data_IF_268743153563
#
_entry.id   IF_268743153563
#
_cell.length_a   1.000
_cell.length_b   1.000
_cell.length_c   1.000
_cell.angle_alpha   90.00
_cell.angle_beta   90.00
_cell.angle_gamma   90.00
#
_symmetry.space_group_name_H-M   'P 1'
#
loop_
_entity.id
_entity.type
_entity.pdbx_description
1 polymer ?
#
# COMPACT_ATOMS: atom_id res chain seq x y z
N UNK A 1 -6.18 -43.14 48.76
CA UNK A 1 -7.73 -42.01 48.75
C UNK A 1 -6.74 -41.50 47.56
N UNK A 2 -7.91 -41.66 46.30
CA UNK A 2 -7.86 -41.56 45.12
C UNK A 2 -8.57 -39.74 45.01
N UNK A 3 -8.05 -38.99 44.73
CA UNK A 3 -9.25 -37.80 43.96
C UNK A 3 -9.21 -37.58 42.97
N UNK A 4 -10.42 -38.00 42.59
CA UNK A 4 -10.78 -37.69 40.89
C UNK A 4 -11.30 -36.48 40.75
N UNK A 5 -10.22 -35.83 39.55
CA UNK A 5 -10.54 -34.96 39.07
C UNK A 5 -11.32 -34.83 38.32
N UNK A 6 -12.40 -33.62 38.40
CA UNK A 6 -13.90 -33.74 37.75
C UNK A 6 -13.27 -32.80 36.31
N UNK A 7 -14.21 -33.04 35.05
CA UNK A 7 -13.61 -32.35 33.67
C UNK A 7 -14.81 -31.81 33.63
N UNK A 8 -15.08 -30.62 34.23
CA UNK A 8 -15.74 -29.34 34.25
C UNK A 8 -15.15 -27.99 33.78
N UNK A 9 -14.81 -28.06 32.93
CA UNK A 9 -14.20 -26.44 32.08
C UNK A 9 -15.28 -26.41 30.93
N UNK A 10 -16.40 -25.43 31.65
CA UNK A 10 -17.38 -24.78 30.84
C UNK A 10 -16.42 -23.71 30.14
N UNK A 11 -16.41 -23.48 28.63
CA UNK A 11 -15.78 -22.58 27.79
C UNK A 11 -16.04 -21.18 28.56
N UNK A 12 -15.07 -20.50 28.70
CA UNK A 12 -15.25 -19.09 29.54
C UNK A 12 -16.34 -17.73 28.46
N UNK A 13 -17.24 -17.40 28.98
CA UNK A 13 -18.43 -16.78 28.24
C UNK A 13 -17.82 -15.69 27.33
N UNK A 14 -16.91 -15.21 27.41
CA UNK A 14 -16.32 -14.53 26.13
C UNK A 14 -15.96 -15.00 24.93
N UNK A 15 -16.17 -16.44 24.34
CA UNK A 15 -15.69 -16.65 23.20
C UNK A 15 -17.02 -17.31 22.53
N UNK A 16 -17.92 -17.58 23.28
CA UNK A 16 -19.95 -17.87 22.70
C UNK A 16 -20.01 -16.24 21.95
N UNK A 17 -19.66 -15.36 23.09
CA UNK A 17 -19.77 -13.58 22.20
C UNK A 17 -19.21 -13.34 21.03
N UNK A 18 -18.01 -13.72 21.20
CA UNK A 18 -17.22 -13.07 19.97
C UNK A 18 -18.14 -13.90 18.28
N UNK A 19 -18.46 -15.18 18.75
CA UNK A 19 -19.19 -15.90 17.61
C UNK A 19 -20.27 -15.44 16.90
N UNK A 20 -21.31 -14.48 17.53
CA UNK A 20 -21.92 -14.09 17.57
C UNK A 20 -22.27 -12.13 17.16
N UNK A 21 -20.98 -11.92 16.67
CA UNK A 21 -20.76 -10.71 15.86
C UNK A 21 -20.89 -10.75 14.52
N UNK A 22 -21.47 -10.13 13.96
CA UNK A 22 -21.56 -10.09 12.47
C UNK A 22 -19.92 -9.82 11.58
N UNK A 23 -20.15 -10.24 10.65
CA UNK A 23 -18.32 -10.06 10.00
C UNK A 23 -18.43 -8.08 10.00
N UNK A 24 -19.08 -7.27 9.71
CA UNK A 24 -18.74 -5.75 9.99
C UNK A 24 -18.20 -5.45 11.26
N UNK A 25 -18.16 -5.99 12.37
CA UNK A 25 -16.93 -5.95 13.30
C UNK A 25 -15.55 -6.11 13.12
N UNK A 26 -15.34 -6.99 12.40
CA UNK A 26 -14.21 -7.75 11.81
C UNK A 26 -13.58 -6.93 10.85
N UNK A 27 -14.33 -5.99 9.83
CA UNK A 27 -13.77 -5.68 9.08
C UNK A 27 -12.49 -4.33 9.35
N UNK A 28 -11.22 -4.28 9.01
CA UNK A 28 -10.59 -2.97 9.47
C UNK A 28 -8.62 -2.88 8.85
N UNK A 29 -8.48 -4.05 9.24
CA UNK A 29 -6.87 -4.37 8.99
C UNK A 29 -6.42 -3.64 7.32
N UNK A 30 -7.48 -4.74 6.46
CA UNK A 30 -7.43 -4.27 5.25
C UNK A 30 -7.09 -3.29 4.37
N UNK A 31 -8.41 -2.19 5.37
CA UNK A 31 -8.12 -0.62 5.11
C UNK A 31 -7.18 0.05 5.25
N UNK A 32 -6.51 -0.38 6.62
CA UNK A 32 -5.46 0.31 6.23
C UNK A 32 -4.26 -0.10 5.44
N UNK A 33 -4.21 -1.31 5.39
CA UNK A 33 -3.23 -1.77 4.84
C UNK A 33 -3.25 -1.05 2.89
N UNK A 34 -4.68 -1.09 2.74
CA UNK A 34 -5.39 -0.31 1.19
C UNK A 34 -4.44 0.85 0.86
N UNK A 35 -4.17 1.68 1.67
CA UNK A 35 -4.43 3.50 2.15
C UNK A 35 -2.80 3.53 1.16
N UNK A 36 -1.78 2.55 1.47
CA UNK A 36 -0.56 2.05 0.49
C UNK A 36 -0.89 1.70 -0.38
N UNK A 37 -2.06 1.77 -1.08
CA UNK A 37 -2.15 1.49 -2.95
C UNK A 37 -2.54 2.67 -3.12
N UNK A 38 -3.24 3.57 -2.65
CA UNK A 38 -3.20 5.12 -2.81
C UNK A 38 -2.97 6.13 -2.52
N UNK A 39 -0.88 5.77 -3.12
CA UNK A 39 -0.09 6.90 -2.46
C UNK A 39 -0.11 7.81 -3.64
N UNK A 40 1.01 9.26 -3.22
CA UNK A 40 1.05 9.72 -4.60
C UNK A 40 2.16 9.51 -5.69
N UNK A 41 3.03 7.84 -5.33
CA UNK A 41 3.13 7.20 -6.46
C UNK A 41 2.51 6.92 -7.23
N UNK A 42 1.50 5.95 -6.99
CA UNK A 42 -0.08 5.64 -7.82
C UNK A 42 -0.38 6.54 -8.63
N UNK A 43 -1.04 8.13 -7.70
CA UNK A 43 -1.60 9.17 -7.88
C UNK A 43 -0.52 9.61 -9.76
N UNK A 44 0.19 9.86 -9.37
CA UNK A 44 1.24 10.23 -10.49
C UNK A 44 1.95 8.78 -11.84
N UNK A 45 1.97 7.90 -11.18
CA UNK A 45 2.21 6.66 -12.54
C UNK A 45 0.23 6.73 -13.23
N UNK A 46 -0.19 6.68 -12.50
CA UNK A 46 -2.24 6.09 -13.11
C UNK A 46 -2.36 7.70 -14.20
N UNK A 47 -2.21 8.75 -13.63
CA UNK A 47 -2.43 10.06 -14.27
C UNK A 47 -1.65 10.06 -15.54
N UNK A 48 -0.40 9.82 -15.43
CA UNK A 48 0.30 9.73 -16.52
C UNK A 48 0.32 8.98 -17.40
N UNK A 49 -0.33 7.45 -17.43
CA UNK A 49 -0.74 6.28 -18.06
C UNK A 49 -1.74 7.02 -18.38
N UNK A 50 -2.94 7.70 -17.93
CA UNK A 50 -3.91 8.37 -18.37
C UNK A 50 -3.76 8.87 -19.87
N UNK A 51 -2.99 10.31 -19.34
CA UNK A 51 -2.65 11.58 -19.75
C UNK A 51 -2.06 11.15 -21.41
N UNK A 52 -1.27 10.13 -20.97
CA UNK A 52 -0.19 9.87 -22.58
C UNK A 52 -0.73 8.99 -23.33
N UNK A 53 -1.24 7.92 -23.03
CA UNK A 53 -1.96 7.04 -23.92
C UNK A 53 -3.29 6.05 -23.60
N UNK A 54 -4.20 7.08 -22.82
CA UNK A 54 -5.84 6.97 -22.92
C UNK A 54 -6.23 5.85 -21.86
N UNK A 55 -7.05 5.02 -22.83
CA UNK A 55 -7.63 3.76 -22.17
C UNK A 55 -7.15 2.74 -21.92
N UNK A 56 -5.72 2.43 -23.05
CA UNK A 56 -4.58 1.69 -23.26
C UNK A 56 -4.37 0.90 -21.93
N UNK A 57 -3.92 1.22 -20.81
CA UNK A 57 -3.30 0.55 -19.64
C UNK A 57 -4.22 0.01 -18.35
N UNK A 58 -5.56 0.33 -18.51
CA UNK A 58 -6.35 0.14 -17.46
C UNK A 58 -6.52 -1.36 -17.78
N UNK A 59 -5.95 -2.38 -18.08
CA UNK A 59 -6.01 -3.68 -17.92
C UNK A 59 -4.90 -4.31 -16.91
N UNK A 60 -4.22 -3.15 -16.85
CA UNK A 60 -3.04 -2.89 -15.90
C UNK A 60 -2.85 -3.09 -14.57
N UNK A 61 -3.74 -1.81 -14.27
CA UNK A 61 -4.58 -1.88 -12.71
C UNK A 61 -5.82 -2.97 -12.39
N UNK A 62 -6.14 -3.32 -13.13
CA UNK A 62 -7.24 -4.43 -13.24
C UNK A 62 -6.45 -5.91 -12.44
N UNK A 63 -5.42 -5.64 -13.54
CA UNK A 63 -4.07 -6.89 -13.17
C UNK A 63 -3.35 -6.90 -11.57
N UNK A 64 -2.84 -5.74 -11.61
CA UNK A 64 -2.23 -4.83 -10.29
C UNK A 64 -3.08 -5.31 -9.33
N UNK A 65 -4.54 -4.92 -9.25
CA UNK A 65 -5.51 -4.99 -8.29
C UNK A 65 -5.75 -6.60 -7.63
N UNK A 66 -5.73 -7.39 -8.61
CA UNK A 66 -6.23 -8.59 -8.86
C UNK A 66 -5.03 -9.50 -7.73
N UNK A 67 -3.74 -9.21 -8.09
CA UNK A 67 -2.70 -9.93 -7.84
C UNK A 67 -2.70 -9.37 -5.84
N UNK A 68 -2.75 -7.94 -6.10
CA UNK A 68 -2.76 -7.38 -4.44
C UNK A 68 -4.01 -7.65 -3.69
N UNK A 69 -5.47 -8.16 -4.20
CA UNK A 69 -6.23 -9.16 -3.07
C UNK A 69 -5.13 -10.08 -2.87
N UNK A 70 -4.49 -10.85 -3.85
CA UNK A 70 -4.20 -12.55 -3.79
C UNK A 70 -3.01 -12.19 -2.27
N UNK A 71 -2.33 -10.55 -2.84
CA UNK A 71 -0.96 -11.50 -1.98
C UNK A 71 -1.54 -10.35 -0.65
N UNK A 72 -2.23 -9.74 -0.42
CA UNK A 72 -2.94 -9.05 0.69
C UNK A 72 -3.37 -10.33 2.05
N UNK A 73 -3.95 -11.07 1.05
CA UNK A 73 -5.01 -11.96 1.35
C UNK A 73 -4.01 -12.92 2.29
N UNK A 74 -3.16 -13.46 1.57
CA UNK A 74 -1.82 -14.48 1.84
C UNK A 74 -1.33 -13.67 2.97
N UNK A 75 -0.87 -12.57 2.82
CA UNK A 75 -0.47 -12.08 4.08
C UNK A 75 -1.06 -12.00 5.52
N UNK A 76 -2.80 -12.04 5.46
CA UNK A 76 -3.53 -11.82 6.39
C UNK A 76 -3.75 -13.24 6.91
N UNK A 77 -3.60 -14.15 5.89
CA UNK A 77 -4.21 -15.52 6.39
C UNK A 77 -2.27 -16.14 6.71
N UNK A 78 -1.42 -15.75 6.66
CA UNK A 78 -0.27 -15.88 7.36
C UNK A 78 -0.35 -15.33 9.11
N UNK A 79 -0.82 -14.53 9.37
CA UNK A 79 -1.32 -14.19 10.26
C UNK A 79 -1.82 -14.34 11.38
N UNK A 80 -3.03 -14.54 10.59
CA UNK A 80 -3.98 -15.63 11.48
C UNK A 80 -3.87 -17.00 11.93
N UNK A 81 -3.26 -17.55 10.94
CA UNK A 81 -2.98 -18.90 11.11
C UNK A 81 -2.09 -18.94 12.34
N UNK A 82 -0.68 -18.05 11.97
CA UNK A 82 0.43 -18.92 12.90
C UNK A 82 0.58 -17.52 13.98
N UNK A 83 -0.03 -16.47 14.13
CA UNK A 83 -0.35 -15.89 15.17
C UNK A 83 0.98 -15.11 14.74
N UNK A 84 1.43 -14.99 14.42
CA UNK A 84 3.04 -14.39 14.32
C UNK A 84 3.08 -13.60 13.14
N UNK A 85 3.39 -12.19 12.52
CA UNK A 85 3.55 -11.47 11.39
C UNK A 85 4.80 -12.24 10.48
N UNK A 86 4.47 -11.78 9.27
CA UNK A 86 5.74 -12.24 8.13
C UNK A 86 7.00 -11.51 8.26
N UNK A 87 7.37 -10.31 8.99
CA UNK A 87 8.49 -10.12 9.93
C UNK A 87 9.00 -10.58 10.82
N UNK A 88 8.23 -11.21 11.97
CA UNK A 88 8.32 -12.02 13.02
C UNK A 88 9.14 -13.88 12.42
N UNK A 89 8.43 -14.08 11.39
CA UNK A 89 8.73 -15.29 10.95
C UNK A 89 9.83 -15.14 10.65
N UNK A 90 10.16 -14.52 9.83
CA UNK A 90 11.80 -14.32 8.91
C UNK A 90 12.65 -13.74 10.22
N UNK A 91 12.24 -12.91 11.07
CA UNK A 91 13.35 -12.51 12.43
C UNK A 91 13.67 -14.16 12.96
N UNK A 92 12.76 -14.97 13.54
CA UNK A 92 13.03 -16.41 13.98
C UNK A 92 13.72 -17.17 13.01
N UNK A 93 13.71 -16.96 11.93
CA UNK A 93 14.33 -18.17 10.81
C UNK A 93 15.33 -17.98 10.40
N UNK A 94 15.71 -16.78 9.96
CA UNK A 94 17.35 -15.77 9.11
C UNK A 94 17.99 -16.41 10.27
N UNK A 95 19.28 -16.07 9.85
CA UNK A 95 20.44 -16.25 11.09
C UNK A 95 20.95 -14.39 10.88
N UNK A 96 21.67 -14.32 11.81
CA UNK A 96 21.93 -12.85 12.26
C UNK A 96 22.25 -11.82 11.48
N UNK A 97 23.12 -12.58 10.84
CA UNK A 97 23.68 -11.81 9.65
C UNK A 97 22.63 -11.53 8.27
N UNK A 98 21.70 -13.10 7.64
CA UNK A 98 20.79 -12.51 6.46
C UNK A 98 19.49 -11.61 7.46
N UNK A 99 19.29 -11.73 8.15
CA UNK A 99 18.39 -10.88 9.15
C UNK A 99 18.65 -9.43 9.44
N UNK A 100 20.07 -9.09 9.84
CA UNK A 100 20.48 -7.73 9.92
C UNK A 100 20.21 -7.16 8.33
N UNK A 101 21.07 -7.90 7.11
CA UNK A 101 20.92 -7.33 5.74
C UNK A 101 19.49 -7.30 5.52
N UNK A 102 18.54 -8.07 5.75
CA UNK A 102 16.79 -7.72 5.58
C UNK A 102 16.09 -6.53 6.18
N UNK A 103 16.68 -6.14 7.17
CA UNK A 103 16.42 -5.21 7.27
C UNK A 103 17.01 -4.00 7.02
N UNK A 104 18.07 -3.73 7.19
CA UNK A 104 18.84 -2.57 6.70
C UNK A 104 17.84 -2.70 4.57
N UNK A 105 17.63 -3.66 4.19
CA UNK A 105 16.81 -3.27 2.72
C UNK A 105 15.70 -2.91 3.09
N UNK A 106 14.74 -3.38 4.15
CA UNK A 106 13.50 -3.10 4.33
C UNK A 106 13.55 -1.27 4.84
N UNK A 107 14.61 -0.79 5.98
CA UNK A 107 14.52 -0.03 6.25
C UNK A 107 14.74 1.69 4.91
N UNK A 108 15.89 0.68 4.10
CA UNK A 108 15.92 1.82 2.52
C UNK A 108 14.51 1.60 1.74
N UNK A 109 13.89 0.81 1.53
CA UNK A 109 12.53 0.83 1.22
C UNK A 109 11.82 1.65 2.06
N UNK A 110 11.54 1.57 3.27
CA UNK A 110 10.69 2.19 4.53
C UNK A 110 11.30 3.70 3.58
N UNK A 111 12.33 4.34 3.68
CA UNK A 111 12.91 5.90 3.85
C UNK A 111 12.60 6.31 2.44
N UNK A 112 12.86 5.41 1.39
CA UNK A 112 11.82 5.40 -0.22
C UNK A 112 10.96 5.81 -0.27
N UNK A 113 9.56 4.57 0.44
CA UNK A 113 7.95 5.27 0.49
C UNK A 113 8.09 6.39 1.08
N UNK A 114 8.42 6.95 2.19
CA UNK A 114 8.60 8.24 3.31
C UNK A 114 9.24 9.17 2.13
N UNK A 115 9.98 9.43 1.15
CA UNK A 115 10.06 10.46 0.64
C UNK A 115 9.03 10.61 -0.67
N UNK A 116 8.60 9.65 -1.14
CA UNK A 116 7.36 9.72 -2.55
C UNK A 116 5.87 10.31 -1.62
N UNK A 117 5.65 9.90 -0.21
CA UNK A 117 4.63 10.55 0.75
C UNK A 117 5.03 11.65 0.84
N UNK A 118 5.86 12.34 1.19
CA UNK A 118 6.43 13.56 1.97
C UNK A 118 6.27 14.57 0.56
N UNK A 119 6.61 14.39 -0.25
CA UNK A 119 6.91 15.36 -1.92
C UNK A 119 5.54 14.93 -1.97
N UNK A 120 4.44 14.05 -1.56
CA UNK A 120 3.55 14.36 -2.66
C UNK A 120 2.69 14.82 -1.29
N UNK A 121 2.60 14.90 -0.12
CA UNK A 121 1.74 15.99 0.65
C UNK A 121 2.29 17.08 0.34
N UNK A 122 3.47 17.48 0.14
CA UNK A 122 4.35 18.86 0.09
C UNK A 122 3.79 19.78 -1.20
N UNK A 123 3.91 18.68 -2.20
CA UNK A 123 3.06 19.39 -3.40
C UNK A 123 1.89 19.56 -3.81
N UNK A 124 1.02 18.82 -2.44
CA UNK A 124 -0.55 19.12 -2.19
C UNK A 124 -0.57 20.46 -1.25
N UNK A 125 0.33 20.89 -0.69
CA UNK A 125 -0.05 21.71 0.60
C UNK A 125 0.68 23.22 -0.42
N UNK A 126 1.65 22.88 -1.58
CA UNK A 126 2.52 23.93 -2.72
C UNK A 126 0.85 24.29 -3.41
N UNK A 127 -0.22 23.31 -4.11
CA UNK A 127 -0.79 23.50 -4.99
C UNK A 127 -1.99 24.19 -4.55
N UNK A 128 -2.58 23.90 -2.56
CA UNK A 128 -3.31 24.54 -1.86
C UNK A 128 -3.29 25.92 -1.13
N UNK A 129 -1.80 26.10 -1.37
CA UNK A 129 -1.79 27.40 -0.48
C UNK A 129 -0.30 27.99 -0.63
N UNK A 130 0.07 27.56 -1.80
CA UNK A 130 1.15 28.29 -2.32
C UNK A 130 2.80 28.09 -1.76
N UNK A 131 2.99 27.02 -0.46
CA UNK A 131 3.75 26.92 0.37
C UNK A 131 5.18 26.30 -0.23
N UNK A 132 6.26 26.98 -0.14
CA UNK A 132 7.68 26.25 -0.72
C UNK A 132 7.60 24.04 -0.30
N UNK A 133 8.13 23.98 -1.08
CA UNK A 133 8.12 22.14 -0.93
C UNK A 133 8.52 21.52 0.58
N UNK A 134 10.17 22.67 0.71
CA UNK A 134 10.74 21.81 2.04
C UNK A 134 9.30 22.35 3.08
N UNK A 135 8.74 23.55 3.22
CA UNK A 135 7.80 23.83 4.33
C UNK A 135 6.71 22.79 4.47
N UNK A 136 5.95 22.70 3.24
CA UNK A 136 5.19 21.30 2.84
C UNK A 136 5.42 20.34 3.65
N UNK A 137 6.58 19.56 3.32
CA UNK A 137 7.55 18.64 3.58
C UNK A 137 7.66 18.55 4.79
N UNK A 138 7.85 19.27 5.73
CA UNK A 138 8.02 19.24 7.04
C UNK A 138 6.83 19.44 7.94
N UNK A 139 5.63 19.75 7.29
CA UNK A 139 4.86 19.96 8.15
C UNK A 139 3.61 18.69 7.61
N UNK A 140 3.84 18.47 6.34
CA UNK A 140 3.47 16.85 6.53
C UNK A 140 4.25 15.95 7.21
N UNK A 141 5.04 16.23 7.56
CA UNK A 141 5.94 15.01 8.47
C UNK A 141 5.46 15.69 10.00
N UNK A 142 5.44 16.72 10.45
CA UNK A 142 5.11 16.94 11.84
C UNK A 142 3.57 16.24 11.88
N UNK A 143 2.59 16.55 11.00
CA UNK A 143 1.31 16.06 10.80
C UNK A 143 1.29 14.85 10.98
N UNK A 144 2.19 13.75 10.22
CA UNK A 144 2.11 12.37 10.11
C UNK A 144 2.71 11.91 11.65
N UNK A 145 3.85 12.77 12.17
CA UNK A 145 3.93 12.68 13.85
C UNK A 145 3.23 12.50 14.49
N UNK A 146 2.12 14.02 14.99
CA UNK A 146 1.33 13.59 15.13
C UNK A 146 0.09 12.73 15.34
N UNK A 147 -0.46 12.03 14.05
CA UNK A 147 -1.38 10.89 13.48
C UNK A 147 -0.48 9.93 14.01
N UNK A 148 0.97 9.26 14.46
CA UNK A 148 1.00 8.27 14.71
C UNK A 148 0.65 8.28 16.74
N UNK A 149 0.73 9.06 16.93
CA UNK A 149 0.33 9.62 18.86
C UNK A 149 -1.17 8.43 19.04
N UNK A 150 -1.90 8.70 17.79
CA UNK A 150 -3.25 7.45 18.29
C UNK A 150 -2.81 6.19 17.60
N UNK A 151 -1.48 6.11 17.22
CA UNK A 151 -1.04 4.37 17.25
C UNK A 151 -0.33 3.66 18.50
N UNK A 152 -1.35 3.75 19.25
CA UNK A 152 -1.30 2.59 20.80
C UNK A 152 -2.45 1.70 21.00
N UNK A 153 -2.39 0.71 21.43
CA UNK A 153 -2.81 -0.90 21.41
C UNK A 153 -4.12 0.04 22.29
N UNK A 154 -3.99 0.97 22.83
CA UNK A 154 -5.14 1.30 23.74
C UNK A 154 -6.35 2.31 22.10
N UNK A 155 -5.41 2.72 20.77
CA UNK A 155 -6.32 3.55 20.76
C UNK A 155 -6.06 3.31 18.96
N UNK A 156 -5.86 2.03 18.90
CA UNK A 156 -5.76 1.87 17.27
C UNK A 156 -7.08 1.75 16.61
N UNK A 157 -8.22 1.81 16.97
CA UNK A 157 -9.93 1.92 16.59
C UNK A 157 -9.27 3.10 16.17
N UNK A 158 -9.35 4.25 16.93
CA UNK A 158 -9.12 5.55 16.56
C UNK A 158 -8.11 5.92 15.73
N UNK A 159 -7.15 5.30 15.17
CA UNK A 159 -6.09 5.30 14.03
C UNK A 159 -6.76 4.92 13.35
N UNK A 160 -7.04 3.58 13.10
CA UNK A 160 -8.18 3.11 12.04
C UNK A 160 -9.23 4.09 11.19
N UNK A 161 -10.04 4.63 12.50
CA UNK A 161 -11.54 5.68 12.03
C UNK A 161 -10.51 6.83 10.99
N UNK A 162 -9.58 7.34 11.20
CA UNK A 162 -8.79 8.52 11.01
C UNK A 162 -8.13 8.19 9.66
N UNK A 163 -7.40 6.72 9.29
CA UNK A 163 -6.90 6.09 8.27
C UNK A 163 -8.53 5.97 7.37
N UNK A 164 -9.02 5.22 7.96
CA UNK A 164 -10.40 5.05 6.71
C UNK A 164 -11.25 6.28 6.58
N UNK A 165 -11.52 7.51 7.31
CA UNK A 165 -11.79 8.87 6.85
C UNK A 165 -10.64 9.45 5.97
N UNK A 166 -9.48 9.34 5.94
CA UNK A 166 -8.83 10.00 4.90
C UNK A 166 -8.47 9.05 3.31
N UNK A 167 -8.90 7.81 3.62
CA UNK A 167 -9.17 6.95 2.32
C UNK A 167 -10.81 7.63 1.90
N UNK A 168 -11.57 7.86 2.68
CA UNK A 168 -12.97 8.57 2.15
C UNK A 168 -12.76 9.47 1.54
N UNK A 169 -11.65 10.41 1.96
CA UNK A 169 -11.35 12.36 1.71
C UNK A 169 -10.64 12.10 0.09
N UNK A 170 -9.94 11.06 -0.12
CA UNK A 170 -8.75 10.24 -1.39
C UNK A 170 -9.71 9.79 -2.13
N UNK A 171 -10.66 9.07 -2.03
CA UNK A 171 -11.79 8.51 -2.85
C UNK A 171 -12.93 9.74 -3.30
N UNK A 172 -13.01 10.43 -2.83
CA UNK A 172 -14.30 11.69 -3.39
C UNK A 172 -13.28 12.29 -4.06
N UNK A 173 -12.07 12.81 -3.54
CA UNK A 173 -11.27 13.74 -4.20
C UNK A 173 -10.92 13.55 -5.92
N UNK A 174 -10.42 11.70 -5.89
CA UNK A 174 -10.51 11.61 -7.01
C UNK A 174 -11.04 11.22 -7.42
N UNK A 175 -12.17 10.33 -7.63
CA UNK A 175 -13.57 10.39 -8.34
C UNK A 175 -14.44 11.35 -8.69
N UNK A 176 -14.18 12.48 -8.22
CA UNK A 176 -15.02 13.85 -8.16
C UNK A 176 -15.42 14.70 -9.75
N UNK A 177 -13.43 14.39 -10.37
CA UNK A 177 -13.66 14.33 -11.70
C UNK A 177 -14.37 14.19 -12.76
N UNK A 178 -14.33 12.83 -12.09
CA UNK A 178 -15.11 11.59 -13.49
C UNK A 178 -16.58 12.15 -13.35
N UNK A 179 -17.18 13.00 -12.38
CA UNK A 179 -18.56 13.26 -13.13
C UNK A 179 -19.01 14.45 -13.33
N UNK A 180 -17.56 14.94 -13.96
CA UNK A 180 -17.71 16.39 -14.74
C UNK A 180 -16.62 15.82 -16.23
N UNK A 181 -16.22 14.96 -16.27
CA UNK A 181 -15.71 14.63 -17.22
C UNK A 181 -15.83 12.96 -17.54
N UNK A 182 -16.91 12.02 -17.81
CA UNK A 182 -17.15 11.10 -17.58
C UNK A 182 -16.17 10.64 -18.70
N UNK A 183 -16.15 9.07 -18.54
CA UNK A 183 -14.93 8.22 -19.47
C UNK A 183 -15.87 8.10 -20.79
N UNK A 184 -15.36 7.66 -21.66
CA UNK A 184 -15.83 6.77 -22.61
C UNK A 184 -15.95 5.39 -22.49
N UNK A 185 -17.34 4.51 -22.58
CA UNK A 185 -17.24 3.17 -21.78
C UNK A 185 -16.59 2.46 -22.62
N UNK A 186 -17.01 2.71 -24.11
CA UNK A 186 -16.41 1.60 -25.13
C UNK A 186 -14.95 1.57 -24.82
N UNK A 187 -14.49 2.72 -24.92
CA UNK A 187 -12.91 2.87 -25.01
C UNK A 187 -12.13 2.08 -23.95
N UNK A 188 -12.77 2.85 -22.40
CA UNK A 188 -12.31 1.90 -21.05
C UNK A 188 -12.84 0.51 -21.38
N UNK A 189 -13.76 -0.15 -21.59
CA UNK A 189 -13.67 -1.50 -21.90
C UNK A 189 -12.87 -1.85 -22.60
N UNK A 190 -12.51 -1.49 -24.26
CA UNK A 190 -11.53 -1.71 -25.06
C UNK A 190 -10.12 -2.03 -24.34
N UNK A 191 -9.76 -0.71 -23.28
CA UNK A 191 -8.47 -1.37 -22.35
C UNK A 191 -8.42 -1.85 -21.12
N UNK A 192 -9.51 -2.81 -20.98
CA UNK A 192 -9.62 -4.50 -20.58
C UNK A 192 -8.56 -5.43 -21.59
N UNK A 193 -8.65 -5.04 -22.64
CA UNK A 193 -7.72 -5.95 -23.00
C UNK A 193 -6.22 -5.93 -23.32
N UNK A 194 -5.54 -6.75 -22.80
CA UNK A 194 -3.91 -6.96 -22.67
C UNK A 194 -3.63 -6.06 -24.20
N UNK A 195 -3.09 -5.35 -24.15
CA UNK A 195 -2.40 -4.94 -25.27
C UNK A 195 -0.93 -3.55 -25.04
N UNK A 196 0.01 -3.54 -25.45
CA UNK A 196 1.52 -2.31 -25.46
C UNK A 196 1.40 -1.46 -26.77
N UNK A 197 1.76 -0.43 -26.56
CA UNK A 197 2.05 0.46 -28.13
C UNK A 197 3.70 0.63 -27.99
N UNK A 198 4.53 -0.60 -27.94
CA UNK A 198 5.81 0.12 -27.49
C UNK A 198 6.00 0.06 -26.54
N UNK A 199 7.23 0.31 -26.58
CA UNK A 199 8.34 -0.05 -25.31
C UNK A 199 8.01 1.07 -24.11
N UNK A 200 7.16 2.13 -24.32
CA UNK A 200 7.04 3.27 -23.20
C UNK A 200 6.02 2.91 -22.32
N UNK A 201 4.86 2.03 -23.28
CA UNK A 201 4.39 1.59 -22.44
C UNK A 201 4.18 0.32 -21.97
N UNK A 202 4.89 -0.73 -21.85
CA UNK A 202 6.03 -1.65 -21.14
C UNK A 202 6.29 -1.15 -19.71
N UNK A 203 6.91 0.21 -20.39
CA UNK A 203 7.67 0.66 -18.97
C UNK A 203 6.44 1.46 -17.93
N UNK A 204 6.32 2.31 -18.34
CA UNK A 204 4.02 2.54 -17.45
C UNK A 204 3.62 1.53 -16.61
N UNK A 205 3.66 0.53 -17.62
CA UNK A 205 2.66 -0.69 -17.20
C UNK A 205 3.64 -1.06 -15.57
N UNK A 206 5.17 -1.19 -15.99
CA UNK A 206 5.79 -1.48 -14.97
C UNK A 206 6.18 -1.20 -13.76
N UNK A 207 6.07 0.46 -14.17
CA UNK A 207 5.65 1.61 -12.98
C UNK A 207 4.32 1.36 -12.29
N UNK A 208 3.11 0.99 -12.98
CA UNK A 208 1.93 0.93 -12.38
C UNK A 208 1.87 -0.34 -11.44
N UNK A 209 2.42 -1.04 -11.52
CA UNK A 209 2.38 -2.85 -11.37
C UNK A 209 3.37 -2.63 -10.19
N UNK A 210 4.59 -1.45 -9.96
CA UNK A 210 5.75 -1.74 -9.20
C UNK A 210 4.88 -0.65 -8.06
N UNK A 211 4.64 0.16 -8.31
CA UNK A 211 3.78 0.94 -7.61
C UNK A 211 2.76 0.78 -6.88
N UNK A 212 1.74 -0.35 -7.58
CA UNK A 212 0.90 -0.71 -6.92
C UNK A 212 0.94 -1.91 -5.83
N UNK A 213 2.26 -2.78 -5.79
CA UNK A 213 2.63 -3.60 -5.08
C UNK A 213 3.57 -3.26 -3.89
N UNK A 214 2.87 -2.70 -2.70
CA UNK A 214 3.57 -2.15 -1.58
C UNK A 214 4.12 -3.45 -0.71
N UNK A 215 5.59 -3.77 -0.43
CA UNK A 215 6.17 -4.54 0.33
C UNK A 215 5.91 -4.04 1.84
N UNK A 216 5.83 -3.05 2.10
CA UNK A 216 5.57 -2.52 3.36
C UNK A 216 3.94 -3.00 4.30
N UNK A 217 2.98 -2.89 2.97
CA UNK A 217 1.43 -3.50 3.14
C UNK A 217 1.65 -4.42 3.26
N UNK A 218 2.02 -5.61 3.11
CA UNK A 218 2.27 -6.75 3.01
C UNK A 218 2.93 -7.41 4.65
N UNK A 219 4.06 -6.92 4.86
CA UNK A 219 4.42 -6.89 6.12
C UNK A 219 3.16 -6.41 7.19
N UNK A 220 2.96 -5.27 7.14
CA UNK A 220 2.33 -4.44 8.11
C UNK A 220 0.70 -5.64 8.51
N UNK A 221 0.03 -6.05 6.94
CA UNK A 221 -0.87 -6.47 6.92
C UNK A 221 -1.51 -7.86 7.85
N UNK A 222 -0.57 -8.81 7.36
CA UNK A 222 0.57 -9.59 8.71
C UNK A 222 0.41 -9.10 10.00
N UNK A 223 0.80 -8.30 10.74
CA UNK A 223 0.54 -7.74 11.96
C UNK A 223 -0.53 -7.40 12.47
N UNK A 224 -1.80 -6.20 11.63
CA UNK A 224 -2.44 -5.86 11.55
C UNK A 224 -3.46 -6.61 12.59
N UNK A 225 -3.49 -7.61 11.32
CA UNK A 225 -4.26 -8.78 11.81
C UNK A 225 -4.22 -9.62 13.58
N UNK A 226 -2.92 -9.66 13.72
CA UNK A 226 -2.93 -9.73 15.06
C UNK A 226 -3.14 -9.11 15.85
N UNK A 227 -2.92 -8.20 16.07
CA UNK A 227 -2.94 -7.12 17.15
C UNK A 227 -4.72 -6.97 17.26
N UNK A 228 -5.27 -7.03 15.69
CA UNK A 228 -6.95 -7.31 16.01
C UNK A 228 -7.31 -8.26 16.67
N UNK A 229 -6.49 -9.42 16.67
CA UNK A 229 -7.18 -10.86 17.66
C UNK A 229 -5.84 -11.34 18.24
N UNK A 230 -5.62 -11.04 18.95
CA UNK A 230 -4.65 -11.75 20.07
C UNK A 230 -4.63 -13.09 20.12
N UNK A 231 -5.71 -13.33 20.62
CA UNK A 231 -6.00 -14.65 21.52
C UNK A 231 -6.03 -15.64 20.43
N UNK A 232 -5.09 -16.40 20.19
CA UNK A 232 -4.51 -17.63 19.31
C UNK A 232 -5.34 -18.89 20.27
N UNK A 233 -5.95 -18.99 21.18
CA UNK A 233 -6.55 -20.19 21.78
C UNK A 233 -7.85 -20.24 21.55
N UNK A 234 -8.50 -18.73 21.33
CA UNK A 234 -9.82 -18.46 21.20
C UNK A 234 -10.40 -18.44 19.65
N UNK A 235 -9.54 -18.13 18.78
CA UNK A 235 -10.03 -18.13 17.27
C UNK A 235 -10.56 -19.22 16.62
N UNK A 236 -11.33 -18.76 16.00
CA UNK A 236 -12.13 -19.69 14.95
C UNK A 236 -11.88 -19.12 13.93
N UNK A 237 -10.63 -19.61 13.27
CA UNK A 237 -9.81 -19.71 11.96
C UNK A 237 -10.87 -19.76 10.43
N UNK A 238 -11.73 -20.48 10.38
CA UNK A 238 -12.05 -20.46 9.42
C UNK A 238 -13.05 -19.34 9.17
N UNK A 239 -13.70 -18.51 10.43
CA UNK A 239 -14.61 -17.73 10.50
C UNK A 239 -13.74 -16.36 10.38
N UNK A 240 -12.48 -15.88 11.20
CA UNK A 240 -12.00 -15.03 10.20
C UNK A 240 -11.12 -14.81 9.13
N UNK A 241 -10.45 -16.12 8.68
CA UNK A 241 -10.51 -16.24 7.39
C UNK A 241 -11.18 -15.53 6.40
N UNK A 242 -12.59 -15.89 6.35
CA UNK A 242 -14.19 -15.57 5.64
C UNK A 242 -13.91 -14.21 5.48
N UNK A 243 -14.12 -13.28 7.22
CA UNK A 243 -14.12 -11.97 7.18
C UNK A 243 -12.91 -11.22 6.40
N UNK A 244 -11.61 -11.90 6.80
CA UNK A 244 -10.54 -11.38 6.43
C UNK A 244 -10.48 -11.17 4.82
N UNK A 245 -10.81 -12.49 4.10
CA UNK A 245 -11.08 -12.36 2.24
C UNK A 245 -12.18 -11.07 1.66
N UNK A 246 -12.91 -10.44 3.06
CA UNK A 246 -14.34 -9.76 2.98
C UNK A 246 -13.53 -8.44 2.88
N UNK A 247 -12.59 -8.54 4.12
CA UNK A 247 -12.17 -7.32 4.37
C UNK A 247 -11.19 -6.74 3.03
N UNK A 248 -10.35 -7.98 2.73
CA UNK A 248 -9.70 -7.05 1.31
C UNK A 248 -10.37 -6.65 0.48
N UNK A 249 -11.14 -7.99 0.19
CA UNK A 249 -11.62 -7.92 -1.45
C UNK A 249 -12.28 -6.45 -1.06
N UNK A 250 -12.99 -6.02 -0.39
CA UNK A 250 -13.85 -4.29 0.07
C UNK A 250 -12.67 -3.66 0.33
N UNK A 251 -11.64 -3.30 0.89
CA UNK A 251 -10.84 -2.33 0.87
C UNK A 251 -9.66 -2.19 -0.65
N UNK A 252 -9.28 -3.01 -1.00
CA UNK A 252 -8.75 -3.49 -2.41
C UNK A 252 -9.67 -2.83 -3.69
N UNK A 253 -10.95 -3.30 -3.55
CA UNK A 253 -11.77 -2.78 -4.69
C UNK A 253 -11.77 -1.09 -4.13
N UNK A 254 -12.12 -0.64 -3.34
CA UNK A 254 -12.00 1.22 -3.05
C UNK A 254 -10.69 1.04 -3.49
N UNK A 255 -9.36 0.59 -2.94
CA UNK A 255 -8.20 1.17 -3.61
C UNK A 255 -8.13 1.12 -5.33
N UNK A 256 -8.68 -0.32 -5.73
CA UNK A 256 -8.71 -0.26 -6.96
C UNK A 256 -9.18 0.42 -8.22
N UNK A 257 -10.52 1.00 -7.21
CA UNK A 257 -11.53 1.60 -7.81
C UNK A 257 -11.02 3.20 -8.04
N UNK A 258 -10.25 3.83 -6.78
CA UNK A 258 -9.69 4.90 -6.98
C UNK A 258 -8.72 5.25 -7.79
N UNK A 259 -7.58 4.39 -7.99
CA UNK A 259 -6.48 4.19 -8.92
C UNK A 259 -7.15 4.45 -10.79
N UNK A 260 -8.22 3.21 -11.00
CA UNK A 260 -8.69 2.77 -12.22
C UNK A 260 -9.33 4.39 -12.42
N UNK A 261 -9.94 4.99 -11.08
CA UNK A 261 -10.95 6.55 -11.43
C UNK A 261 -9.53 7.68 -12.14
N UNK A 262 -8.39 7.58 -11.50
CA UNK A 262 -7.25 8.52 -11.62
C UNK A 262 -6.89 8.35 -13.11
N UNK A 263 -6.70 7.08 -13.64
CA UNK A 263 -6.38 6.93 -15.39
C UNK A 263 -7.30 6.95 -16.09
N UNK A 264 -8.59 7.15 -15.86
CA UNK A 264 -9.84 7.43 -16.41
C UNK A 264 -10.19 8.91 -16.68
N UNK A 265 -9.60 9.43 -15.50
CA UNK A 265 -10.07 10.70 -15.54
C UNK A 265 -8.63 11.16 -16.19
N UNK A 266 -7.53 11.15 -16.61
CA UNK A 266 -6.85 11.63 -16.71
C UNK A 266 -7.00 11.45 -18.29
N UNK A 267 -7.47 10.21 -18.83
CA UNK A 267 -8.07 9.75 -20.26
C UNK A 267 -8.86 10.77 -21.12
N UNK A 268 -9.87 10.73 -20.24
CA UNK A 268 -11.01 11.56 -20.59
C UNK A 268 -10.34 13.10 -20.26
N UNK A 269 -9.83 13.56 -19.65
CA UNK A 269 -10.03 15.37 -19.43
C UNK A 269 -8.56 15.26 -19.79
N UNK A 270 -7.66 14.83 -19.93
CA UNK A 270 -5.80 15.64 -19.86
C UNK A 270 -4.92 14.66 -21.30
N UNK A 271 -5.91 13.92 -22.33
CA UNK A 271 -5.43 13.40 -23.21
C UNK A 271 -4.95 14.54 -23.96
N UNK A 272 -3.29 14.31 -24.47
CA UNK A 272 -2.61 15.13 -25.46
C UNK A 272 -2.03 16.28 -24.77
N UNK A 273 -2.60 16.74 -23.92
CA UNK A 273 -2.08 17.62 -23.02
C UNK A 273 -0.79 17.40 -22.68
N UNK A 274 0.52 18.59 -22.65
CA UNK A 274 1.72 18.53 -22.60
C UNK A 274 1.79 18.96 -21.24
N UNK A 275 2.97 18.58 -20.38
CA UNK A 275 3.38 18.48 -19.09
C UNK A 275 2.55 17.88 -17.75
N UNK A 276 1.82 17.18 -18.93
CA UNK A 276 0.92 15.71 -16.95
C UNK A 276 1.97 14.75 -16.98
N UNK A 277 3.53 14.84 -16.87
CA UNK A 277 4.15 13.86 -16.47
C UNK A 277 4.95 14.05 -14.95
N UNK A 278 4.02 15.44 -14.51
CA UNK A 278 4.62 15.70 -12.99
C UNK A 278 2.82 15.81 -12.36
N UNK A 279 2.88 15.71 -11.04
CA UNK A 279 2.17 15.93 -10.63
C UNK A 279 1.38 17.25 -10.60
N UNK A 280 1.86 18.36 -10.61
CA UNK A 280 1.09 19.65 -10.46
C UNK A 280 1.08 20.29 -12.20
N UNK A 281 2.01 19.48 -12.93
CA UNK A 281 1.32 20.08 -14.39
C UNK A 281 -0.26 19.08 -14.39
N UNK A 282 -0.06 17.75 -14.20
CA UNK A 282 -1.65 17.02 -13.86
C UNK A 282 -2.57 17.90 -13.07
N UNK A 283 -2.16 18.70 -12.26
CA UNK A 283 -3.09 19.68 -11.72
C UNK A 283 -3.75 20.63 -12.61
N UNK A 284 -2.83 21.71 -13.05
CA UNK A 284 -2.81 22.57 -13.74
C UNK A 284 -3.63 22.16 -14.89
N UNK A 285 -3.47 20.93 -15.39
CA UNK A 285 -4.21 20.53 -16.73
C UNK A 285 -5.65 20.42 -16.07
N UNK A 286 -5.87 19.27 -15.32
CA UNK A 286 -7.30 19.38 -14.21
C UNK A 286 -7.79 20.04 -14.46
N UNK A 287 -7.01 21.59 -13.16
CA UNK A 287 -8.14 22.98 -13.14
C UNK A 287 -8.87 23.94 -14.06
N UNK A 288 -7.63 23.59 -15.28
CA UNK A 288 -7.48 23.80 -16.16
C UNK A 288 -8.69 23.66 -17.60
N UNK A 289 -8.86 21.70 -17.47
CA UNK A 289 -10.00 21.74 -18.31
C UNK A 289 -11.45 21.45 -17.12
N UNK A 290 -11.54 20.92 -16.11
CA UNK A 290 -12.51 20.77 -15.35
C UNK A 290 -12.72 22.61 -13.91
N UNK A 291 -12.05 22.82 -13.89
CA UNK A 291 -12.34 24.57 -13.12
C UNK A 291 -11.38 24.11 -11.95
N UNK A 292 -11.18 25.54 -11.28
CA UNK A 292 -10.51 25.52 -9.75
C UNK A 292 -11.22 24.63 -9.10
N UNK A 293 -12.40 24.24 -9.19
CA UNK A 293 -13.18 23.70 -7.45
C UNK A 293 -12.53 21.42 -7.39
N UNK A 294 -12.74 22.11 -9.14
CA UNK A 294 -11.98 20.29 -9.28
C UNK A 294 -10.24 19.92 -8.65
N UNK A 295 -9.79 21.17 -9.31
CA UNK A 295 -8.29 21.22 -9.02
C UNK A 295 -8.21 21.02 -7.35
N UNK A 296 -8.93 21.86 -6.93
CA UNK A 296 -8.98 22.12 -4.97
C UNK A 296 -8.72 20.71 -4.75
N UNK A 297 -10.16 20.12 -4.80
CA UNK A 297 -10.80 18.74 -4.61
C UNK A 297 -9.53 17.59 -4.67
N UNK A 298 -8.74 17.46 -5.82
CA UNK A 298 -7.70 16.91 -5.76
C UNK A 298 -6.60 16.92 -5.55
N UNK A 299 -6.20 18.48 -5.27
CA UNK A 299 -4.77 18.90 -4.38
C UNK A 299 -5.03 18.10 -2.90
N UNK A 300 -6.42 18.30 -2.35
CA UNK A 300 -6.99 17.66 -1.02
C UNK A 300 -7.06 16.29 -0.83
N UNK A 301 -7.40 16.10 -1.90
CA UNK A 301 -7.07 14.12 -2.21
C UNK A 301 -5.90 13.56 -1.98
N UNK A 302 -4.80 14.55 -2.97
CA UNK A 302 -3.28 14.12 -2.61
C UNK A 302 -2.86 14.43 -1.12
N UNK A 303 -3.36 15.78 -0.57
CA UNK A 303 -2.72 15.67 0.80
C UNK A 303 -3.61 14.34 1.49
N UNK A 304 -4.33 14.16 1.50
CA UNK A 304 -5.16 13.06 2.41
C UNK A 304 -4.20 12.17 2.04
N UNK A 305 -4.08 11.58 0.48
CA UNK A 305 -3.21 10.44 0.47
C UNK A 305 -1.35 10.19 0.56
N UNK A 306 -0.80 11.65 0.60
CA UNK A 306 0.26 11.87 1.38
C UNK A 306 0.34 11.85 2.83
N UNK A 307 -0.49 11.84 3.54
CA UNK A 307 -0.55 11.70 4.91
C UNK A 307 -0.84 10.41 5.79
N UNK A 308 -1.98 9.82 4.91
CA UNK A 308 -2.53 8.69 5.10
C UNK A 308 -1.53 7.50 5.17
N UNK A 309 -1.18 7.77 3.57
CA UNK A 309 0.42 6.61 3.19
C UNK A 309 1.35 6.70 4.19
N UNK A 310 1.69 7.64 4.63
CA UNK A 310 2.65 8.24 5.43
C UNK A 310 2.97 7.67 6.62
N UNK A 311 1.89 7.58 7.51
CA UNK A 311 1.22 7.43 8.41
C UNK A 311 1.40 5.59 8.86
N UNK A 312 0.81 5.00 7.68
CA UNK A 312 0.78 3.60 7.70
C UNK A 312 2.40 3.17 7.25
N UNK A 313 2.58 3.87 6.09
CA UNK A 313 4.56 3.13 6.45
C UNK A 313 5.12 3.34 7.63
N UNK A 314 5.18 4.31 8.16
CA UNK A 314 5.45 4.82 9.45
C UNK A 314 5.25 3.54 10.50
N UNK A 315 4.16 2.77 10.40
CA UNK A 315 3.62 1.83 11.50
C UNK A 315 4.38 0.45 11.10
N UNK A 316 3.88 0.43 9.50
CA UNK A 316 4.71 -0.67 9.02
C UNK A 316 6.11 -1.18 8.85
N UNK A 317 7.22 0.04 9.04
CA UNK A 317 8.56 0.21 9.17
C UNK A 317 8.73 -0.44 10.72
N UNK A 318 7.59 0.23 11.85
CA UNK A 318 7.80 -0.28 13.10
C UNK A 318 7.79 -1.73 13.49
N UNK A 319 6.53 -2.15 12.89
CA UNK A 319 6.65 -3.86 12.50
C UNK A 319 7.76 -4.68 11.75
N UNK A 320 8.16 -4.08 11.19
CA UNK A 320 9.13 -5.08 10.49
C UNK A 320 10.47 -4.37 11.12
N UNK A 321 10.59 -3.58 12.14
CA UNK A 321 11.97 -3.58 12.71
C UNK A 321 11.48 -4.23 13.89
N UNK A 322 10.25 -4.27 14.64
CA UNK A 322 10.14 -5.23 15.62
C UNK A 322 10.23 -6.55 15.36
N UNK A 323 9.47 -6.80 14.47
CA UNK A 323 9.66 -8.64 14.26
C UNK A 323 11.46 -9.28 13.56
N UNK A 324 11.73 -8.25 12.99
CA UNK A 324 13.20 -8.62 12.17
C UNK A 324 14.55 -9.03 13.20
N UNK A 325 14.27 -7.50 13.88
CA UNK A 325 15.46 -7.16 14.87
C UNK A 325 15.43 -7.72 16.49
N UNK A 326 13.83 -8.18 17.11
CA UNK A 326 13.47 -8.15 18.62
C UNK A 326 13.84 -6.62 19.15
N UNK A 327 13.85 -5.16 18.49
CA UNK A 327 13.81 -4.16 19.21
C UNK A 327 12.77 -3.54 18.77
N UNK A 328 12.40 -3.18 20.08
CA UNK A 328 11.15 -2.29 19.66
C UNK A 328 12.15 -0.37 20.06
N UNK A 329 11.67 -0.11 18.94
CA UNK A 329 12.11 1.64 18.87
C UNK A 329 10.81 2.72 19.19
N UNK A 330 10.80 3.72 19.73
CA UNK A 330 10.20 4.75 19.47
C UNK A 330 9.71 4.77 18.10
N UNK A 331 8.07 5.14 18.13
CA UNK A 331 7.65 5.84 17.13
C UNK A 331 8.05 6.92 16.60
N UNK A 332 8.36 7.87 17.66
CA UNK A 332 8.99 8.82 16.92
C UNK A 332 10.67 8.94 16.72
N UNK A 333 11.18 8.25 17.34
CA UNK A 333 12.47 8.46 17.17
C UNK A 333 12.80 8.03 15.71
N UNK A 334 12.40 6.66 15.14
CA UNK A 334 12.06 5.48 13.98
C UNK A 334 11.78 6.71 12.74
N UNK A 335 10.78 7.67 13.16
CA UNK A 335 10.20 8.35 11.99
C UNK A 335 10.68 9.44 11.70
N UNK A 336 11.74 10.01 12.55
CA UNK A 336 13.07 10.98 12.82
C UNK A 336 13.86 10.35 11.54
N UNK A 337 14.09 9.30 11.60
CA UNK A 337 15.28 8.79 11.10
C UNK A 337 15.03 8.73 9.19
N UNK A 338 13.40 8.29 8.99
CA UNK A 338 13.13 8.16 7.61
C UNK A 338 12.84 9.72 7.06
N UNK A 339 12.18 10.56 7.87
CA UNK A 339 11.68 11.60 7.70
C UNK A 339 12.95 12.99 7.64
N UNK A 340 13.85 12.78 8.07
CA UNK A 340 15.09 13.50 8.00
C UNK A 340 15.49 13.87 6.21
N UNK A 341 16.00 12.30 6.08
CA UNK A 341 16.30 11.76 4.86
C UNK A 341 15.69 12.46 3.70
N UNK A 342 14.52 12.44 3.77
CA UNK A 342 13.46 12.87 2.94
C UNK A 342 13.74 14.34 2.71
N UNK A 343 13.72 14.85 4.22
CA UNK A 343 13.42 16.45 4.40
C UNK A 343 14.81 17.17 2.91
N UNK A 344 15.91 16.36 3.75
CA UNK A 344 17.61 16.80 3.17
C UNK A 344 17.39 16.53 1.85
N UNK A 345 16.73 15.27 1.18
CA UNK A 345 16.98 15.27 -0.13
C UNK A 345 16.11 16.38 -1.11
N UNK A 346 14.82 16.96 -0.33
CA UNK A 346 13.93 18.01 -1.34
C UNK A 346 14.67 19.15 -0.70
N UNK A 347 15.51 19.38 0.12
CA UNK A 347 16.23 20.86 0.17
C UNK A 347 17.23 20.65 -1.23
N UNK A 348 18.07 19.76 -0.85
CA UNK A 348 19.21 19.58 -1.90
C UNK A 348 18.36 19.29 -3.42
N UNK A 349 17.64 18.58 -3.81
CA UNK A 349 17.10 18.69 -5.20
C UNK A 349 15.47 19.37 -4.95
N UNK A 350 15.24 19.88 -5.46
CA UNK A 350 13.95 20.62 -5.48
C UNK A 350 13.10 20.22 -6.20
N UNK A 351 13.69 19.39 -7.27
CA UNK A 351 12.95 18.47 -8.43
C UNK A 351 12.48 17.13 -7.65
N UNK A 352 10.15 17.71 -7.54
CA UNK A 352 9.74 16.65 -6.34
C UNK A 352 9.36 15.39 -7.86
N UNK A 353 9.47 15.62 -9.18
CA UNK A 353 9.41 14.20 -10.13
C UNK A 353 10.37 13.15 -9.75
N UNK A 354 11.95 13.73 -10.27
CA UNK A 354 12.93 12.86 -9.57
C UNK A 354 13.22 12.36 -8.35
N UNK A 355 12.62 12.68 -7.46
CA UNK A 355 12.61 12.25 -6.03
C UNK A 355 11.66 11.34 -6.16
N UNK A 356 10.40 11.21 -7.04
CA UNK A 356 9.23 10.53 -6.74
C UNK A 356 9.89 9.23 -7.75
N UNK A 357 10.59 9.59 -8.63
CA UNK A 357 10.92 8.29 -9.42
C UNK A 357 12.20 7.58 -9.10
N UNK A 358 12.92 8.11 -8.26
CA UNK A 358 14.20 7.66 -7.14
C UNK A 358 13.55 6.87 -6.29
N UNK A 359 12.44 6.89 -5.85
CA UNK A 359 11.60 6.52 -4.63
C UNK A 359 11.09 5.03 -5.67
N UNK A 360 10.35 5.10 -6.55
CA UNK A 360 9.41 4.11 -6.88
C UNK A 360 10.42 3.04 -8.03
N UNK A 361 11.93 3.01 -7.97
CA UNK A 361 12.84 2.58 -8.35
C UNK A 361 13.58 1.85 -7.20
N UNK A 362 13.89 2.35 -6.30
CA UNK A 362 13.62 1.80 -4.70
C UNK A 362 13.01 0.89 -4.46
N UNK A 363 11.62 1.08 -4.33
CA UNK A 363 10.50 0.39 -3.71
C UNK A 363 10.18 -1.21 -4.76
N UNK A 364 10.64 -0.89 -6.07
CA UNK A 364 11.42 -1.86 -6.67
C UNK A 364 11.91 -3.28 -6.28
N UNK A 365 12.93 -2.59 -5.83
CA UNK A 365 13.84 -4.10 -5.27
C UNK A 365 12.98 -4.29 -4.05
N UNK A 366 12.34 -4.39 -2.88
CA UNK A 366 11.42 -4.66 -2.05
C UNK A 366 10.65 -5.89 -2.29
N UNK A 367 9.76 -5.27 -3.10
CA UNK A 367 8.61 -6.10 -3.74
C UNK A 367 9.12 -7.79 -3.54
N UNK A 368 10.20 -8.30 -4.36
CA UNK A 368 10.54 -9.98 -4.44
C UNK A 368 10.84 -10.26 -2.87
N UNK A 369 11.63 -9.26 -1.84
CA UNK A 369 12.01 -9.91 -0.97
C UNK A 369 10.52 -9.70 0.18
N UNK A 370 9.85 -8.99 -0.41
CA UNK A 370 8.30 -9.29 0.90
C UNK A 370 7.28 -10.91 0.23
N UNK A 371 7.09 -11.02 -1.35
CA UNK A 371 6.06 -11.91 -1.89
C UNK A 371 6.85 -13.06 -2.01
N UNK A 372 8.09 -13.11 -2.17
CA UNK A 372 9.04 -14.60 -2.02
C UNK A 372 8.92 -15.37 -1.14
N UNK A 373 9.34 -14.53 0.33
CA UNK A 373 9.00 -15.15 1.52
C UNK A 373 7.64 -15.47 2.42
N UNK A 374 6.46 -14.76 1.66
CA UNK A 374 5.09 -15.00 2.09
C UNK A 374 5.03 -16.31 1.20
N UNK A 375 5.19 -16.53 -0.04
CA UNK A 375 4.73 -17.60 -1.24
C UNK A 375 5.51 -18.51 -0.81
N UNK A 376 6.69 -18.62 0.44
CA UNK A 376 7.43 -19.45 0.21
C UNK A 376 6.59 -20.39 2.11
N UNK A 377 6.54 -19.48 2.64
CA UNK A 377 5.69 -19.65 4.26
C UNK A 377 4.51 -20.24 4.01
N UNK A 378 3.50 -19.87 3.54
CA UNK A 378 2.20 -19.86 3.14
C UNK A 378 2.19 -21.49 2.26
N UNK A 379 3.21 -22.01 2.05
CA UNK A 379 2.85 -22.98 1.36
C UNK A 379 3.66 -24.13 2.72
N UNK A 380 4.22 -23.60 3.36
CA UNK A 380 4.95 -24.61 4.69
C UNK A 380 3.78 -25.30 5.60
N UNK A 381 3.65 -26.79 5.45
CA UNK A 381 2.68 -27.48 6.00
C UNK A 381 2.94 -27.16 8.06
N UNK A 382 4.46 -26.79 8.15
CA UNK A 382 5.00 -26.89 9.61
C UNK A 382 4.42 -25.46 10.44
N UNK A 383 4.28 -25.15 9.51
CA UNK A 383 3.66 -23.50 9.71
C UNK A 383 1.95 -22.74 9.55
N UNK A 384 1.15 -23.73 8.39
CA UNK A 384 0.07 -23.47 8.40
C UNK A 384 -0.85 -24.66 8.36
N UNK A 385 -0.39 -25.54 8.90
CA UNK A 385 -1.13 -26.87 9.33
C UNK A 385 -1.91 -27.51 8.05
N UNK A 386 -3.38 -27.42 8.58
CA UNK A 386 -4.49 -28.09 7.44
C UNK A 386 -4.83 -26.33 6.88
N UNK A 387 -4.33 -25.61 6.86
CA UNK A 387 -4.59 -23.52 6.19
C UNK A 387 -3.20 -23.69 4.63
N UNK A 388 -2.47 -25.15 5.22
CA UNK A 388 -1.23 -24.64 3.79
C UNK A 388 -1.96 -24.05 2.68
N UNK A 389 -1.39 -23.47 1.41
CA UNK A 389 -1.55 -23.55 0.28
C UNK A 389 -2.01 -24.65 -0.62
N UNK A 390 -3.11 -24.97 -1.06
CA UNK A 390 -3.08 -26.15 -2.22
C UNK A 390 -2.25 -25.42 -3.66
N UNK A 391 -2.05 -26.73 -4.27
CA UNK A 391 -1.05 -26.74 -5.39
C UNK A 391 -1.39 -25.56 -6.81
N UNK A 392 -3.07 -25.12 -6.60
CA UNK A 392 -2.69 -23.90 -7.37
C UNK A 392 -2.54 -22.98 -6.95
N UNK A 393 -3.06 -22.17 -5.47
CA UNK A 393 -2.51 -20.95 -5.37
C UNK A 393 -0.80 -21.08 -5.18
N UNK A 394 0.04 -22.10 -4.75
CA UNK A 394 1.06 -22.06 -4.90
C UNK A 394 1.81 -21.70 -6.18
N UNK A 395 0.64 -22.06 -7.79
CA UNK A 395 1.21 -21.89 -8.97
C UNK A 395 1.12 -19.91 -9.30
N UNK A 396 -0.21 -19.73 -8.53
CA UNK A 396 -0.64 -18.52 -8.93
C UNK A 396 0.30 -17.28 -8.13
N UNK A 397 0.61 -17.76 -6.91
CA UNK A 397 1.85 -16.85 -6.02
C UNK A 397 3.20 -17.28 -6.99
N UNK A 398 3.79 -18.17 -7.53
CA UNK A 398 4.58 -18.37 -7.96
C UNK A 398 4.69 -17.33 -9.24
N UNK A 399 3.65 -17.32 -10.27
CA UNK A 399 3.36 -16.52 -11.20
C UNK A 399 3.40 -15.51 -10.94
N UNK A 400 2.66 -14.80 -9.29
CA UNK A 400 2.92 -13.49 -9.30
C UNK A 400 3.94 -12.97 -8.95
N UNK A 401 4.52 -13.57 -8.46
CA UNK A 401 6.15 -13.34 -7.75
C UNK A 401 6.98 -13.40 -9.20
N UNK A 402 7.13 -13.88 -10.30
CA UNK A 402 7.59 -14.15 -11.03
C UNK A 402 7.33 -12.96 -12.47
N UNK A 403 6.10 -12.68 -12.02
CA UNK A 403 5.82 -11.29 -12.98
C UNK A 403 6.23 -10.15 -12.47
N UNK A 404 6.06 -10.19 -10.94
CA UNK A 404 6.55 -9.10 -10.47
C UNK A 404 8.23 -8.69 -10.35
N UNK A 405 8.89 -9.74 -10.62
CA UNK A 405 10.42 -9.94 -10.65
C UNK A 405 10.85 -9.74 -11.90
N UNK A 406 9.94 -9.95 -12.80
CA UNK A 406 10.43 -9.26 -14.44
C UNK A 406 9.98 -8.22 -14.91
N UNK A 407 9.13 -7.76 -14.40
CA UNK A 407 8.76 -6.41 -14.38
C UNK A 407 9.65 -5.24 -14.05
N UNK A 408 10.01 -5.41 -12.45
CA UNK A 408 10.87 -5.14 -11.49
C UNK A 408 12.27 -4.83 -12.20
N UNK A 409 13.10 -5.82 -13.15
CA UNK A 409 13.88 -6.03 -13.30
C UNK A 409 14.03 -5.40 -14.89
N UNK A 410 13.02 -5.31 -15.38
CA UNK A 410 13.19 -4.47 -16.54
C UNK A 410 12.95 -2.82 -16.55
N UNK A 411 12.55 -2.43 -15.49
CA UNK A 411 12.09 -1.51 -14.56
C UNK A 411 13.59 -0.46 -14.48
N UNK A 412 13.85 -1.53 -14.22
CA UNK A 412 15.64 -1.05 -13.13
C UNK A 412 16.42 -1.21 -14.37
N UNK A 413 16.70 -2.15 -15.42
CA UNK A 413 17.18 -1.91 -16.44
C UNK A 413 17.26 -0.38 -17.27
N UNK A 414 16.06 -0.43 -17.75
CA UNK A 414 15.75 0.55 -18.79
C UNK A 414 15.86 1.93 -17.84
N UNK A 415 15.67 2.04 -16.77
CA UNK A 415 16.06 2.98 -15.80
C UNK A 415 17.95 3.47 -15.67
N UNK A 416 18.42 2.58 -15.70
CA UNK A 416 19.59 2.72 -15.44
C UNK A 416 20.74 2.50 -17.57
N UNK A 417 19.49 2.29 -18.08
CA UNK A 417 19.76 2.67 -19.76
C UNK A 417 19.11 4.22 -20.28
N UNK A 418 19.02 4.79 -19.37
CA UNK A 418 18.36 6.02 -19.46
C UNK A 418 17.23 6.27 -20.48
N UNK A 419 16.55 5.24 -20.44
CA UNK A 419 15.54 5.13 -21.38
C UNK A 419 14.09 5.64 -19.92
N UNK A 420 14.01 5.42 -19.31
CA UNK A 420 13.24 5.48 -18.05
C UNK A 420 13.15 6.44 -17.42
N UNK A 421 13.51 7.79 -17.96
CA UNK A 421 13.48 9.21 -17.30
C UNK A 421 12.43 10.30 -17.96
#
# INVERSE_FOLDING_TARGET
MKKELKPDSQPAPNAQAAAKKGLLPLLGPAFIAAVAYVDPGNVAANITAGARYGYLLVWVLVLANLMAVIIQYQSAKLGLVTGKSLPEILGERLHRGKRIAYWIQAEIIAAATDLAEIVGGAIALQLLFGLPLLAGGFIVGCVSLALLIFQNERRQKQFETIVIGLLVIITVGFLSGLVISPPDPAAAFKGLLPRFAGTDTVLIAASMLGATVMPHAIYLHSSLVNHRFPDLGSRDIPHLLRASKHDVAYALLVAGAVNIALLLLAASALAGQSGTDSIEGAHHAIESALGTTIGVIFAIGLLASGLASTSVGAYAGSEIMGGLLHVRVPLFARRLVTLLPALLILWLYPNPTWALVVSQVALSFGIPLAVIPLAVYTRRRELMGKYQDNTVMCWIMGAISLLIIALNLLLVVLTFMGIAV
#
